data_IF_718526598908
#
_entry.id   IF_718526598908
#
_cell.length_a   1.000
_cell.length_b   1.000
_cell.length_c   1.000
_cell.angle_alpha   90.00
_cell.angle_beta   90.00
_cell.angle_gamma   90.00
#
_symmetry.space_group_name_H-M   'P 1'
#
loop_
_entity.id
_entity.type
_entity.pdbx_description
1 polymer ?
#
# COMPACT_ATOMS: atom_id res chain seq x y z
N UNK A 1 4.03 11.36 -8.65
CA UNK A 1 3.18 12.43 -9.08
C UNK A 1 1.68 11.28 -8.78
N UNK A 2 1.64 10.67 -8.30
CA UNK A 2 0.40 9.55 -7.62
C UNK A 2 0.34 9.65 -6.11
N UNK A 3 1.76 9.90 -5.26
CA UNK A 3 1.12 9.97 -4.23
C UNK A 3 -0.02 11.41 -3.79
N UNK A 4 0.37 12.46 -4.13
CA UNK A 4 -0.69 13.53 -4.12
C UNK A 4 -2.09 13.58 -4.43
N UNK A 5 -2.13 12.16 -5.41
CA UNK A 5 -3.78 11.96 -5.64
C UNK A 5 -4.06 11.15 -4.72
N UNK A 6 -3.31 9.97 -4.08
CA UNK A 6 -4.15 9.75 -2.95
C UNK A 6 -3.99 10.35 -1.31
N UNK A 7 -3.14 11.15 -1.45
CA UNK A 7 -3.58 12.39 -0.57
C UNK A 7 -4.97 13.10 -0.34
N UNK A 8 -5.94 13.15 -2.06
CA UNK A 8 -7.54 14.17 -2.12
C UNK A 8 -8.17 12.61 -1.80
N UNK A 9 -8.09 11.50 -1.80
CA UNK A 9 -8.96 10.41 -2.32
C UNK A 9 -9.08 9.63 -0.37
N UNK A 10 -8.74 10.34 0.44
CA UNK A 10 -8.44 9.58 1.70
C UNK A 10 -9.25 10.64 2.78
N UNK A 11 -10.41 11.38 2.41
CA UNK A 11 -10.80 12.35 3.15
C UNK A 11 -11.75 11.44 4.64
N UNK A 12 -11.91 10.66 4.08
CA UNK A 12 -13.12 9.67 4.90
C UNK A 12 -12.85 8.18 4.91
N UNK A 13 -12.61 7.24 5.80
CA UNK A 13 -12.26 5.61 5.93
C UNK A 13 -12.90 5.12 4.89
N UNK A 14 -11.54 4.42 3.80
CA UNK A 14 -13.14 3.64 3.32
C UNK A 14 -13.39 2.09 3.39
N UNK A 15 -14.29 1.92 3.43
CA UNK A 15 -14.69 0.50 3.33
C UNK A 15 -13.45 -0.55 2.98
N UNK A 16 -13.49 -1.75 3.48
CA UNK A 16 -12.21 -2.34 3.89
C UNK A 16 -11.64 -2.82 2.30
N UNK A 17 -12.57 -3.50 1.15
CA UNK A 17 -11.76 -3.96 -0.05
C UNK A 17 -11.56 -2.46 -0.89
N UNK A 18 -11.92 -1.50 -0.68
CA UNK A 18 -11.02 -0.50 -1.44
C UNK A 18 -10.03 0.25 -0.40
N UNK A 19 -10.02 0.11 0.54
CA UNK A 19 -9.11 0.34 1.65
C UNK A 19 -7.81 -0.83 0.90
N UNK A 20 -7.71 -1.91 1.60
CA UNK A 20 -6.59 -2.71 0.65
C UNK A 20 -6.02 -2.41 -0.61
N UNK A 21 -7.33 -2.16 -1.39
CA UNK A 21 -6.47 -1.53 -3.15
C UNK A 21 -5.62 -0.43 -2.87
N UNK A 22 -6.01 0.50 -2.05
CA UNK A 22 -5.62 1.76 -2.00
C UNK A 22 -4.03 1.85 -1.45
N UNK A 23 -4.11 0.66 -0.46
CA UNK A 23 -2.79 0.76 0.67
C UNK A 23 -1.94 -0.15 -0.45
N UNK A 24 -2.23 -0.94 -1.44
CA UNK A 24 -1.32 -1.62 -2.38
C UNK A 24 -1.07 -1.05 -3.17
N UNK A 25 -1.79 0.13 -4.14
CA UNK A 25 -1.38 0.89 -4.82
C UNK A 25 -0.36 2.21 -3.98
N UNK A 26 -0.74 2.59 -2.89
CA UNK A 26 0.16 3.36 -1.87
C UNK A 26 1.30 2.83 -2.25
N UNK A 27 1.52 1.40 -1.99
CA UNK A 27 3.03 0.42 -1.37
C UNK A 27 3.88 0.48 -2.69
N UNK A 28 2.94 0.12 -3.80
CA UNK A 28 3.59 -0.36 -5.29
C UNK A 28 4.41 1.61 -5.74
N UNK A 29 3.57 2.41 -5.54
CA UNK A 29 4.24 4.08 -5.49
C UNK A 29 5.21 4.41 -4.58
N UNK A 30 4.79 3.95 -3.30
CA UNK A 30 6.54 4.77 -2.81
C UNK A 30 7.59 3.14 -2.92
N UNK A 31 7.20 2.25 -3.02
CA UNK A 31 8.34 1.53 -3.47
C UNK A 31 8.94 1.44 -4.80
N UNK A 32 8.31 1.94 -5.88
CA UNK A 32 8.89 2.74 -6.96
C UNK A 32 9.60 4.01 -7.19
N UNK A 33 9.00 4.85 -5.98
CA UNK A 33 10.05 6.01 -5.01
C UNK A 33 11.24 5.58 -4.99
N UNK A 34 11.10 4.92 -3.80
CA UNK A 34 12.42 5.23 -2.80
C UNK A 34 12.78 3.43 -3.10
N UNK A 35 12.44 2.35 -3.68
CA UNK A 35 13.77 1.54 -3.80
C UNK A 35 13.56 0.58 -2.91
N UNK A 36 13.20 1.08 -1.80
CA UNK A 36 13.27 0.40 -0.49
C UNK A 36 11.72 -0.06 0.55
N UNK A 37 11.68 -1.35 0.82
CA UNK A 37 10.88 -2.40 1.95
C UNK A 37 9.75 -0.99 2.56
N UNK A 38 8.69 -1.21 2.46
CA UNK A 38 7.85 0.37 2.52
C UNK A 38 6.81 -0.27 4.34
N UNK A 39 7.00 0.37 5.46
CA UNK A 39 6.39 0.24 6.87
C UNK A 39 5.28 0.54 6.49
N UNK A 40 4.23 0.22 7.89
CA UNK A 40 3.41 0.71 7.54
C UNK A 40 3.21 2.31 8.05
N UNK A 41 4.19 2.95 8.93
CA UNK A 41 4.36 3.96 9.64
C UNK A 41 4.56 5.01 8.01
N UNK A 42 5.51 4.48 7.39
CA UNK A 42 5.59 5.26 6.11
C UNK A 42 4.31 5.55 4.98
N UNK A 43 3.53 4.71 4.80
CA UNK A 43 2.02 5.01 4.32
C UNK A 43 0.91 5.57 4.87
N UNK A 44 1.16 5.59 6.56
CA UNK A 44 0.44 6.38 6.99
C UNK A 44 0.92 8.32 7.00
N UNK A 45 2.11 8.39 6.76
CA UNK A 45 2.83 9.98 6.61
C UNK A 45 2.88 10.06 5.48
N UNK A 46 2.76 9.06 4.14
CA UNK A 46 2.25 9.79 2.68
C UNK A 46 1.01 9.65 2.46
N UNK A 47 0.28 9.48 3.18
CA UNK A 47 -1.52 10.04 2.88
C UNK A 47 -2.64 9.36 3.21
N UNK A 48 -2.03 7.80 3.89
CA UNK A 48 -3.06 6.81 5.15
C UNK A 48 -3.49 7.52 6.17
N UNK A 49 -3.29 9.04 6.56
CA UNK A 49 -2.88 9.35 8.33
C UNK A 49 -4.45 9.14 8.84
N UNK A 50 -5.12 9.12 8.63
CA UNK A 50 -6.35 8.36 9.11
C UNK A 50 -6.74 6.79 9.45
N UNK A 51 -5.78 6.30 9.25
CA UNK A 51 -5.86 4.95 9.54
C UNK A 51 -4.42 5.19 10.59
N UNK A 52 -4.79 4.02 11.75
CA UNK A 52 -3.60 3.73 12.63
C UNK A 52 -2.65 2.71 12.00
N UNK A 53 -1.13 2.88 12.49
CA UNK A 53 -0.70 1.79 11.81
C UNK A 53 -0.49 0.43 12.21
N UNK A 54 -1.60 -0.07 12.87
CA UNK A 54 -2.27 -1.26 13.14
C UNK A 54 -2.77 -1.43 12.31
N UNK A 55 -4.08 -0.66 11.98
CA UNK A 55 -5.35 -1.54 10.97
C UNK A 55 -4.03 -0.99 9.22
N UNK A 56 -2.95 -0.41 9.30
CA UNK A 56 -2.54 -0.67 8.05
C UNK A 56 -1.98 -1.91 7.80
N UNK A 57 -0.92 -2.12 9.17
CA UNK A 57 -0.35 -3.18 9.03
C UNK A 57 -0.79 -4.57 9.01
N UNK A 58 -2.29 -4.62 9.70
CA UNK A 58 -3.38 -5.81 9.04
C UNK A 58 -3.78 -5.97 8.00
N UNK A 59 -4.08 -5.00 6.97
CA UNK A 59 -4.50 -5.40 5.51
C UNK A 59 -3.43 -5.36 4.89
N UNK A 60 -2.15 -4.80 5.15
CA UNK A 60 -0.99 -5.50 4.32
C UNK A 60 -0.45 -6.63 4.62
N UNK A 61 -0.85 -7.53 5.84
CA UNK A 61 -0.83 -8.97 5.77
C UNK A 61 -1.41 -9.96 5.33
N UNK A 62 -3.10 -8.95 4.96
CA UNK A 62 -3.82 -9.58 3.96
C UNK A 62 -3.19 -10.13 2.64
N UNK A 63 -2.90 -8.35 2.42
CA UNK A 63 -2.21 -8.80 1.00
C UNK A 63 -2.00 -9.68 0.56
N UNK A 64 -0.47 -9.62 1.76
CA UNK A 64 0.86 -10.57 1.93
C UNK A 64 -0.20 -11.94 1.71
N UNK A 65 -0.87 -12.50 2.44
CA UNK A 65 -1.81 -13.94 2.28
C UNK A 65 -2.11 -13.93 0.96
N UNK A 66 -2.70 -12.82 0.57
CA UNK A 66 -3.11 -13.06 -1.15
C UNK A 66 -1.96 -12.73 -2.26
N UNK A 67 -0.77 -13.31 -1.78
CA UNK A 67 0.63 -13.18 -2.56
C UNK A 67 0.75 -11.94 -3.33
N UNK A 68 -0.13 -10.49 -2.98
CA UNK A 68 0.58 -9.04 -3.49
C UNK A 68 2.08 -8.41 -2.66
N UNK A 69 1.70 -8.33 -1.88
CA UNK A 69 2.98 -8.62 -1.08
C UNK A 69 4.23 -9.73 -0.60
N UNK A 70 5.16 -9.36 -0.25
CA UNK A 70 6.29 -10.12 0.67
C UNK A 70 6.63 -9.37 1.93
N UNK A 71 6.98 -9.92 2.88
CA UNK A 71 7.78 -9.23 4.35
C UNK A 71 8.84 -9.97 3.95
N UNK A 72 10.17 -8.83 3.86
CA UNK A 72 12.08 -9.15 3.40
C UNK A 72 12.02 -9.91 4.73
N UNK A 73 11.91 -9.14 6.45
CA UNK A 73 12.00 -9.53 7.57
C UNK A 73 11.04 -10.01 8.66
N UNK A 74 10.74 -10.30 9.43
CA UNK A 74 9.65 -10.17 10.90
C UNK A 74 9.76 -8.88 11.05
N UNK A 75 10.65 -8.03 11.02
CA UNK A 75 10.04 -6.82 11.51
C UNK A 75 10.40 -6.16 10.41
N UNK A 76 11.04 -6.11 9.14
CA UNK A 76 11.00 -5.08 7.77
C UNK A 76 9.24 -4.83 6.99
N UNK A 77 9.84 -4.04 6.20
CA UNK A 77 8.37 -3.38 5.46
C UNK A 77 8.25 -4.52 4.72
N UNK A 78 7.24 -4.18 3.65
CA UNK A 78 6.45 -4.97 2.49
C UNK A 78 7.44 -4.12 1.11
N UNK A 79 7.32 -5.33 0.46
CA UNK A 79 7.99 -5.17 -0.97
C UNK A 79 6.88 -6.01 -2.18
N UNK A 80 6.47 -5.22 -2.78
CA UNK A 80 5.36 -5.82 -4.22
C UNK A 80 6.05 -6.82 -4.90
N UNK A 81 5.28 -8.18 -5.44
CA UNK A 81 5.30 -8.62 -5.79
C UNK A 81 5.56 -8.43 -7.13
N UNK A 82 5.10 -9.39 -8.16
CA UNK A 82 4.78 -9.25 -9.52
C UNK A 82 3.67 -9.08 -9.73
N UNK A 83 2.72 -9.81 -8.76
CA UNK A 83 0.88 -9.66 -8.69
C UNK A 83 0.56 -8.04 -8.59
N UNK A 84 1.01 -7.81 -7.60
CA UNK A 84 0.90 -6.18 -7.26
C UNK A 84 1.15 -5.24 -8.25
N UNK A 85 2.37 -5.45 -9.14
CA UNK A 85 2.59 -4.68 -10.06
C UNK A 85 1.86 -4.89 -11.36
N UNK A 86 1.26 -5.91 -11.64
CA UNK A 86 0.59 -6.61 -13.04
C UNK A 86 -1.10 -5.82 -12.05
N UNK A 87 -1.76 -6.13 -10.92
CA UNK A 87 -2.49 -5.33 -10.78
C UNK A 87 -3.01 -3.59 -10.43
N UNK A 88 -1.69 -3.53 -10.79
CA UNK A 88 -1.52 -1.90 -10.29
C UNK A 88 -1.31 -1.35 -11.47
N UNK A 89 -0.37 -1.91 -13.03
CA UNK A 89 -0.79 -1.73 -14.61
C UNK A 89 -2.00 -1.43 -14.92
N UNK A 90 -2.60 -3.05 -14.23
CA UNK A 90 -4.16 -2.72 -14.90
C UNK A 90 -5.02 -2.22 -14.24
N UNK A 91 -4.95 -1.49 -13.55
CA UNK A 91 -5.57 -0.27 -12.92
C UNK A 91 -5.54 0.95 -13.36
N UNK A 92 -3.91 1.54 -13.89
CA UNK A 92 -3.78 2.96 -14.45
C UNK A 92 -3.63 3.05 -15.87
N UNK A 93 -3.53 1.67 -16.77
CA UNK A 93 -3.23 1.44 -18.19
C UNK A 93 -4.71 1.48 -18.71
N UNK A 94 -5.72 1.38 -18.03
CA UNK A 94 -7.15 1.44 -18.88
C UNK A 94 -7.89 2.81 -18.56
#
# INVERSE_FOLDING_TARGET
>A
MIVNALKKLLRKKPDKDRREQLLLFGLVDLYLETGCPVSSNSLKEQGFETLSSATIRNDLAKLEQQGYLVQQHSSGGRIPTSLAYKHYAAHYLN
#
